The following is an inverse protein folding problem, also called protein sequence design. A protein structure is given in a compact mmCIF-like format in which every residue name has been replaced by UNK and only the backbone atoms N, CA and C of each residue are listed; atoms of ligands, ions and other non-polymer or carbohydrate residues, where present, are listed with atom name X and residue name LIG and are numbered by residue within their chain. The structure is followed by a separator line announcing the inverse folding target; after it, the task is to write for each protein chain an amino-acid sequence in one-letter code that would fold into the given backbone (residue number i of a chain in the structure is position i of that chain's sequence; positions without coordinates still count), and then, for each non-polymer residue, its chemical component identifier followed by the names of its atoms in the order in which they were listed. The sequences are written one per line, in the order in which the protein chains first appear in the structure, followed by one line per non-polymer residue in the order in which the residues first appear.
data_IF_616640785970
#
_entry.id   IF_616640785970
#
_cell.length_a   1.000
_cell.length_b   1.000
_cell.length_c   1.000
_cell.angle_alpha   90.00
_cell.angle_beta   90.00
_cell.angle_gamma   90.00
#
_symmetry.space_group_name_H-M   'P 1'
#
loop_
_entity.id
_entity.type
_entity.pdbx_description
1 polymer ?
#
# COMPACT_ATOMS: atom_id res chain seq x y z
N UNK A 1 6.21 -57.65 -5.72
CA UNK A 1 6.88 -56.78 -4.80
C UNK A 1 7.15 -55.28 -5.35
N UNK A 2 6.00 -54.63 -5.29
CA UNK A 2 5.98 -53.15 -6.25
C UNK A 2 5.66 -52.20 -5.05
N UNK A 3 6.95 -51.37 -4.94
CA UNK A 3 7.10 -50.31 -4.13
C UNK A 3 6.35 -48.82 -4.71
N UNK A 4 5.47 -48.73 -4.22
CA UNK A 4 4.65 -47.30 -4.20
C UNK A 4 5.38 -46.16 -4.08
N UNK A 5 6.12 -45.09 -4.62
CA UNK A 5 6.25 -43.63 -4.11
C UNK A 5 5.42 -43.19 -3.94
N UNK A 6 4.72 -42.60 -2.88
CA UNK A 6 3.96 -41.54 -2.81
C UNK A 6 4.56 -40.30 -2.78
N UNK A 7 4.53 -39.69 -4.35
CA UNK A 7 4.53 -38.07 -3.97
C UNK A 7 3.69 -37.26 -3.44
N UNK A 8 4.05 -36.69 -2.48
CA UNK A 8 3.38 -35.39 -1.73
C UNK A 8 3.47 -34.07 -2.09
N UNK A 9 2.30 -33.67 -3.38
CA UNK A 9 2.38 -32.64 -4.02
C UNK A 9 1.87 -31.31 -2.86
N UNK A 10 2.66 -30.77 -1.99
CA UNK A 10 2.18 -29.54 -1.10
C UNK A 10 1.63 -28.49 -2.21
N UNK A 11 0.38 -28.53 -2.30
CA UNK A 11 -0.48 -27.04 -2.68
C UNK A 11 -0.30 -25.83 -2.50
N UNK A 12 0.61 -25.35 -2.39
CA UNK A 12 0.88 -23.25 -1.93
C UNK A 12 -0.59 -23.08 -2.80
N UNK A 13 -1.21 -22.28 -1.58
CA UNK A 13 -2.52 -21.66 -2.03
C UNK A 13 -1.67 -20.16 -0.87
N UNK A 14 -1.32 -19.18 -2.44
CA UNK A 14 -0.71 -18.13 -1.56
C UNK A 14 -2.00 -17.10 -2.85
N UNK A 15 -2.57 -16.27 -2.15
CA UNK A 15 -4.05 -15.16 -2.20
C UNK A 15 -4.05 -15.63 -4.13
N UNK A 16 -5.38 -16.39 -4.10
CA UNK A 16 -5.59 -16.87 -5.36
C UNK A 16 -5.27 -16.18 -6.59
N UNK A 17 -4.22 -16.66 -7.72
CA UNK A 17 -4.48 -16.18 -9.01
C UNK A 17 -3.43 -15.65 -9.65
N UNK A 18 -2.09 -15.88 -9.22
CA UNK A 18 -1.13 -14.98 -9.69
C UNK A 18 0.43 -16.58 -10.17
N UNK A 19 0.53 -17.38 -9.58
CA UNK A 19 1.88 -18.14 -9.58
C UNK A 19 1.63 -19.69 -9.87
N UNK A 20 0.44 -20.11 -10.46
CA UNK A 20 0.26 -21.54 -11.20
C UNK A 20 -1.03 -21.44 -11.67
N UNK A 21 -1.27 -22.10 -12.67
CA UNK A 21 -2.24 -22.40 -13.92
C UNK A 21 -2.85 -23.59 -13.35
N UNK A 22 -3.82 -23.57 -12.57
CA UNK A 22 -4.71 -24.12 -11.81
C UNK A 22 -5.68 -23.92 -10.23
N UNK A 23 -7.13 -23.56 -10.72
CA UNK A 23 -8.19 -22.96 -9.74
C UNK A 23 -8.04 -23.41 -8.17
N UNK A 24 -8.10 -22.60 -7.85
CA UNK A 24 -8.01 -22.65 -6.37
C UNK A 24 -9.55 -22.64 -5.55
N UNK A 25 -10.19 -23.45 -4.91
CA UNK A 25 -11.32 -23.37 -4.31
C UNK A 25 -10.80 -22.89 -2.95
N UNK A 26 -11.05 -21.68 -2.09
CA UNK A 26 -11.34 -21.70 -0.77
C UNK A 26 -12.66 -22.38 0.10
N UNK A 27 -12.26 -22.84 1.27
CA UNK A 27 -14.07 -23.29 1.91
C UNK A 27 -13.10 -22.39 3.04
N UNK A 28 -14.62 -22.48 3.74
CA UNK A 28 -14.15 -21.40 4.77
C UNK A 28 -15.43 -22.37 6.10
N UNK A 29 -14.88 -22.97 6.73
CA UNK A 29 -15.20 -23.77 7.66
C UNK A 29 -15.69 -22.76 9.25
N UNK A 30 -16.70 -23.08 9.31
CA UNK A 30 -17.02 -21.89 11.20
C UNK A 30 -17.30 -22.96 12.09
N UNK A 31 -16.87 -22.49 13.42
CA UNK A 31 -16.73 -23.21 14.35
C UNK A 31 -16.57 -21.90 15.18
N UNK A 32 -17.38 -22.00 16.27
CA UNK A 32 -18.12 -21.17 17.27
C UNK A 32 -16.97 -20.72 18.68
N UNK A 33 -17.18 -19.76 19.22
CA UNK A 33 -16.20 -19.38 19.65
C UNK A 33 -16.88 -19.00 21.65
N UNK A 34 -16.09 -19.39 22.56
CA UNK A 34 -15.92 -19.26 23.60
C UNK A 34 -14.67 -17.80 24.17
N UNK A 35 -15.34 -17.01 25.42
CA UNK A 35 -15.24 -15.87 25.73
C UNK A 35 -14.13 -16.17 26.95
N UNK A 36 -12.31 -15.19 26.68
CA UNK A 36 -11.80 -15.39 27.92
C UNK A 36 -11.44 -13.59 27.72
N UNK A 37 -10.49 -12.93 29.16
CA UNK A 37 -9.96 -12.07 29.32
C UNK A 37 -8.64 -11.57 28.41
N UNK A 38 -9.12 -10.10 27.97
CA UNK A 38 -7.73 -9.82 27.10
C UNK A 38 -6.71 -8.87 28.75
N UNK A 39 -5.67 -9.19 28.35
CA UNK A 39 -4.55 -8.30 28.77
C UNK A 39 -3.73 -7.31 28.15
N UNK A 40 -4.20 -6.12 28.14
CA UNK A 40 -3.47 -4.88 26.89
C UNK A 40 -2.48 -4.74 27.34
N UNK A 41 -0.81 -5.19 26.93
CA UNK A 41 0.09 -4.82 26.33
C UNK A 41 0.02 -3.96 26.05
N UNK A 42 0.46 -2.37 26.48
CA UNK A 42 0.19 -1.17 25.59
C UNK A 42 0.94 -0.89 24.57
N UNK A 43 1.11 -0.78 23.21
CA UNK A 43 1.64 -0.52 21.95
C UNK A 43 1.43 1.09 22.15
N UNK A 44 3.06 1.57 22.09
CA UNK A 44 2.93 2.81 22.34
C UNK A 44 2.03 3.63 21.32
N UNK A 45 0.98 4.34 21.68
CA UNK A 45 0.46 5.06 20.64
C UNK A 45 1.26 5.53 19.58
N UNK A 46 1.34 5.17 18.14
CA UNK A 46 2.61 6.00 17.36
C UNK A 46 1.66 7.14 16.63
N UNK A 47 2.17 8.29 16.92
CA UNK A 47 1.43 9.21 16.35
C UNK A 47 1.25 9.51 15.12
N UNK A 48 -0.08 9.06 14.24
CA UNK A 48 -0.11 9.89 12.85
C UNK A 48 -0.50 10.81 12.14
N UNK A 49 -0.45 12.18 13.35
CA UNK A 49 -0.68 13.22 12.83
C UNK A 49 0.56 13.86 12.65
N UNK A 50 0.17 14.31 10.63
CA UNK A 50 1.54 14.50 10.29
C UNK A 50 2.25 16.35 10.65
N UNK A 51 1.50 16.48 11.58
CA UNK A 51 1.87 17.93 12.50
C UNK A 51 3.02 17.93 13.15
N UNK A 52 1.87 16.46 14.29
CA UNK A 52 2.87 16.41 14.87
C UNK A 52 4.16 15.22 14.78
N UNK A 53 4.18 14.63 13.78
CA UNK A 53 5.05 13.90 13.07
C UNK A 53 6.22 14.72 12.66
N UNK A 54 5.68 15.87 12.43
CA UNK A 54 6.92 16.99 11.72
C UNK A 54 7.36 18.11 12.62
N UNK A 55 6.71 17.60 13.74
CA UNK A 55 7.10 18.46 15.27
C UNK A 55 8.51 17.53 15.92
N UNK A 56 7.84 16.67 15.95
CA UNK A 56 9.17 15.62 16.51
C UNK A 56 10.39 15.03 15.54
N UNK A 57 9.82 15.41 14.27
CA UNK A 57 11.46 15.65 13.55
C UNK A 57 12.07 16.72 13.54
N UNK A 58 11.56 18.00 14.31
CA UNK A 58 12.17 19.09 14.76
C UNK A 58 11.89 20.19 13.11
N UNK A 59 11.04 19.27 12.99
CA UNK A 59 10.41 20.24 11.04
C UNK A 59 9.20 21.02 11.49
N UNK A 60 8.92 21.92 10.15
CA UNK A 60 7.58 22.49 10.59
C UNK A 60 6.53 22.34 9.50
N UNK A 61 5.33 21.51 9.86
CA UNK A 61 4.68 21.38 8.90
C UNK A 61 4.01 22.69 8.11
N UNK A 62 4.54 22.59 6.71
CA UNK A 62 3.83 23.59 5.20
C UNK A 62 3.10 23.47 4.38
N UNK A 63 2.46 24.23 3.97
CA UNK A 63 1.66 23.78 2.71
C UNK A 63 2.06 25.09 1.63
N UNK A 64 2.44 24.42 -0.05
CA UNK A 64 2.64 25.60 -0.89
C UNK A 64 1.93 26.07 -1.44
N UNK A 65 0.91 26.63 -0.48
CA UNK A 65 -0.37 27.54 -0.90
C UNK A 65 -0.18 28.84 -0.14
N UNK A 66 0.80 28.52 1.02
CA UNK A 66 1.46 29.31 1.89
C UNK A 66 2.73 30.00 0.41
N UNK A 67 2.92 31.49 0.83
CA UNK A 67 3.84 32.40 0.28
C UNK A 67 5.42 32.02 0.13
N UNK A 68 5.63 31.25 -0.71
CA UNK A 68 7.16 30.66 -0.89
C UNK A 68 7.75 31.39 -1.90
N UNK A 69 8.99 31.01 -1.59
CA UNK A 69 10.12 31.74 -3.19
C UNK A 69 9.37 30.76 -4.45
N UNK A 70 9.88 31.58 -5.55
CA UNK A 70 9.46 31.40 -7.07
C UNK A 70 11.03 30.98 -7.65
N UNK A 71 10.65 30.50 -8.74
CA UNK A 71 11.82 30.10 -9.73
C UNK A 71 11.18 30.51 -10.91
N UNK A 72 12.15 31.35 -11.61
CA UNK A 72 11.83 32.08 -13.27
C UNK A 72 13.01 31.59 -13.97
N UNK A 73 13.24 30.86 -15.54
CA UNK A 73 14.08 30.48 -16.15
C UNK A 73 14.76 31.75 -16.77
N UNK A 74 16.15 32.27 -17.09
CA UNK A 74 17.07 33.09 -17.56
C UNK A 74 18.14 32.24 -18.41
N UNK A 75 17.83 31.99 -19.37
CA UNK A 75 18.51 31.13 -20.77
C UNK A 75 18.41 29.83 -20.32
N UNK A 76 19.86 29.71 -20.31
CA UNK A 76 20.27 28.43 -19.82
C UNK A 76 20.23 28.18 -17.75
N UNK A 77 20.01 29.05 -17.52
CA UNK A 77 19.79 29.48 -15.81
C UNK A 77 18.81 29.69 -15.64
N UNK A 78 18.72 29.66 -14.18
CA UNK A 78 17.64 30.04 -12.89
C UNK A 78 17.88 31.20 -12.42
N UNK A 79 16.61 32.39 -12.00
CA UNK A 79 16.47 33.22 -11.11
C UNK A 79 15.90 32.48 -9.94
N UNK A 80 15.96 33.11 -8.53
CA UNK A 80 14.62 33.18 -7.97
C UNK A 80 14.79 34.15 -7.03
N UNK A 81 13.24 34.33 -7.07
CA UNK A 81 12.57 35.65 -5.97
C UNK A 81 11.91 34.77 -4.60
N UNK A 82 12.12 35.95 -4.08
CA UNK A 82 11.38 35.56 -2.59
C UNK A 82 9.96 35.95 -2.63
N UNK A 83 8.98 35.71 -1.19
CA UNK A 83 7.63 35.92 -0.96
C UNK A 83 7.34 36.92 -1.44
N UNK A 84 8.14 38.39 -1.44
CA UNK A 84 7.37 39.71 -1.91
C UNK A 84 8.18 40.12 -3.91
N UNK A 85 8.42 39.07 -4.05
CA UNK A 85 8.85 38.58 -5.56
C UNK A 85 10.25 39.10 -6.00
N UNK A 86 11.35 39.79 -4.97
CA UNK A 86 12.39 40.62 -4.93
C UNK A 86 13.30 39.48 -5.62
N UNK A 87 14.38 39.69 -6.50
CA UNK A 87 15.56 38.72 -6.23
C UNK A 87 16.47 37.98 -5.70
N UNK A 88 16.13 36.91 -5.30
CA UNK A 88 17.27 36.70 -4.15
C UNK A 88 18.50 36.17 -5.21
N UNK A 89 19.83 37.59 -4.03
CA UNK A 89 21.08 37.39 -4.32
C UNK A 89 21.81 37.34 -3.44
N UNK A 90 21.19 36.69 -1.94
CA UNK A 90 22.09 35.65 -0.70
C UNK A 90 22.18 34.67 -1.18
N UNK A 91 23.74 34.30 -1.38
CA UNK A 91 24.81 32.88 -1.29
C UNK A 91 24.22 31.92 -0.71
N UNK A 92 23.83 32.00 0.63
CA UNK A 92 23.46 30.97 1.47
C UNK A 92 22.06 30.48 1.33
N UNK A 93 21.30 31.19 0.91
CA UNK A 93 19.84 30.85 0.35
C UNK A 93 19.55 30.27 -1.13
N UNK A 94 20.60 30.42 -1.88
CA UNK A 94 20.90 30.08 -3.20
C UNK A 94 21.63 28.85 -3.50
N UNK A 95 22.54 29.02 -2.38
CA UNK A 95 23.24 27.53 -2.40
C UNK A 95 22.12 26.28 -1.43
N UNK A 96 21.39 26.76 -0.18
CA UNK A 96 20.61 25.50 -0.02
C UNK A 96 19.35 25.11 -0.99
N UNK A 97 18.82 26.05 -1.83
CA UNK A 97 18.06 26.18 -3.11
C UNK A 97 18.75 24.70 -4.33
N UNK A 98 19.82 25.53 -4.41
CA UNK A 98 20.97 24.11 -5.49
C UNK A 98 21.10 22.87 -4.85
N UNK A 99 20.76 22.99 -3.41
CA UNK A 99 21.23 21.09 -2.89
C UNK A 99 19.76 20.70 -2.97
N UNK A 100 18.63 21.35 -3.21
CA UNK A 100 17.36 21.13 -3.34
C UNK A 100 16.89 20.18 -4.74
N UNK A 101 18.43 20.12 -5.50
CA UNK A 101 18.34 19.49 -7.02
C UNK A 101 16.95 19.74 -7.81
N UNK A 102 15.97 20.82 -7.41
CA UNK A 102 14.87 20.95 -8.50
C UNK A 102 14.87 20.80 -9.81
N UNK A 103 14.39 19.62 -10.41
CA UNK A 103 14.88 19.27 -12.04
C UNK A 103 14.67 20.46 -12.73
N UNK A 104 15.28 20.85 -13.78
CA UNK A 104 15.09 21.50 -14.74
C UNK A 104 13.84 22.13 -15.28
N UNK A 105 13.44 21.01 -15.50
CA UNK A 105 11.85 20.67 -16.22
C UNK A 105 10.81 20.77 -15.35
N UNK A 106 10.84 21.25 -13.80
CA UNK A 106 9.79 21.26 -13.79
C UNK A 106 9.61 22.99 -13.93
N UNK A 107 8.13 23.26 -13.79
CA UNK A 107 7.53 24.54 -14.13
C UNK A 107 6.80 25.02 -12.75
N UNK A 108 6.18 26.27 -12.87
CA UNK A 108 5.48 26.47 -11.27
C UNK A 108 6.15 25.55 -10.07
N UNK A 109 7.51 26.31 -9.77
CA UNK A 109 8.24 26.14 -8.87
C UNK A 109 7.86 26.84 -7.71
N UNK A 110 7.22 26.20 -6.37
CA UNK A 110 7.25 26.81 -5.20
C UNK A 110 8.36 26.07 -4.29
N UNK A 111 9.34 27.36 -3.59
CA UNK A 111 10.23 27.05 -2.80
C UNK A 111 10.19 27.18 -1.24
N UNK A 112 10.33 26.33 -0.01
CA UNK A 112 9.55 26.57 0.82
C UNK A 112 10.59 27.86 1.24
N UNK A 113 10.06 28.78 2.06
CA UNK A 113 11.43 29.63 2.96
C UNK A 113 12.28 29.27 3.94
N UNK A 114 11.15 28.26 4.60
CA UNK A 114 12.03 27.82 5.97
C UNK A 114 12.73 26.37 5.63
N UNK A 115 14.09 26.63 6.13
CA UNK A 115 15.01 25.31 6.30
C UNK A 115 14.41 24.44 6.67
N UNK A 116 13.61 24.75 7.49
CA UNK A 116 12.98 23.45 8.70
C UNK A 116 11.45 22.66 7.71
N UNK A 117 11.03 23.27 6.77
CA UNK A 117 9.71 23.05 6.41
C UNK A 117 9.98 21.70 6.06
N UNK A 118 8.90 20.70 6.17
CA UNK A 118 8.73 19.11 5.65
C UNK A 118 8.48 19.35 4.29
N UNK A 119 7.91 20.16 3.73
CA UNK A 119 8.22 20.02 2.21
C UNK A 119 9.28 21.35 2.13
N UNK A 120 10.27 21.13 1.42
CA UNK A 120 11.28 21.51 0.73
C UNK A 120 10.64 22.58 -0.38
N UNK A 121 10.52 22.12 -1.88
CA UNK A 121 9.60 22.84 -2.87
C UNK A 121 8.77 21.85 -3.40
N UNK A 122 7.69 22.34 -4.09
CA UNK A 122 7.18 21.69 -5.13
C UNK A 122 7.40 22.18 -6.42
N UNK A 123 6.96 21.42 -7.75
CA UNK A 123 6.67 22.05 -9.01
C UNK A 123 6.25 20.85 -9.89
N UNK A 124 5.87 21.33 -10.92
CA UNK A 124 5.13 20.25 -12.07
C UNK A 124 5.72 19.71 -12.82
N UNK A 125 5.92 18.41 -13.33
CA UNK A 125 6.60 18.03 -14.16
C UNK A 125 6.34 18.12 -15.65
N UNK A 126 7.11 17.33 -16.47
CA UNK A 126 6.74 17.66 -17.99
C UNK A 126 5.41 17.34 -18.56
N UNK A 127 4.71 16.21 -17.50
CA UNK A 127 3.56 16.10 -17.75
C UNK A 127 2.54 16.50 -17.14
N UNK A 128 3.01 17.72 -16.52
CA UNK A 128 1.70 18.31 -15.59
C UNK A 128 1.43 18.16 -14.40
N UNK A 129 2.22 16.83 -13.88
CA UNK A 129 2.05 16.23 -12.17
C UNK A 129 2.56 16.85 -11.15
N UNK A 130 1.99 17.34 -10.29
CA UNK A 130 2.82 17.76 -9.13
C UNK A 130 3.67 16.91 -8.01
N UNK A 131 4.45 17.64 -7.89
CA UNK A 131 5.93 16.78 -8.31
C UNK A 131 6.05 17.71 -6.39
N UNK A 132 6.98 16.57 -5.48
CA UNK A 132 7.31 16.92 -4.06
C UNK A 132 8.72 16.70 -3.79
N UNK A 133 9.73 17.57 -2.88
CA UNK A 133 10.64 18.00 -2.60
C UNK A 133 10.69 17.90 -1.12
N UNK A 134 10.56 17.30 -0.61
CA UNK A 134 10.46 16.71 1.35
C UNK A 134 12.32 16.98 1.95
N UNK A 135 11.98 17.20 2.84
CA UNK A 135 12.93 17.71 3.85
C UNK A 135 13.38 15.93 3.64
N UNK A 136 14.82 15.82 4.50
CA UNK A 136 15.51 14.81 4.57
C UNK A 136 15.20 13.97 5.43
N UNK A 137 15.14 14.68 6.52
CA UNK A 137 14.57 14.13 8.25
C UNK A 137 12.99 12.95 8.22
N UNK A 138 12.41 14.16 7.36
CA UNK A 138 11.14 14.33 6.85
C UNK A 138 10.65 12.59 6.16
N UNK A 139 11.68 12.50 4.85
CA UNK A 139 11.75 10.96 4.48
C UNK A 139 11.75 9.79 5.71
N UNK A 140 12.89 10.54 6.15
CA UNK A 140 13.31 9.30 7.07
C UNK A 140 12.74 8.57 8.08
N UNK A 141 11.52 9.97 8.75
CA UNK A 141 10.63 9.53 10.02
C UNK A 141 9.49 9.09 9.48
N UNK A 142 9.09 9.48 8.02
CA UNK A 142 7.58 8.75 7.33
C UNK A 142 8.39 7.52 6.83
N UNK A 143 9.37 7.14 6.39
CA UNK A 143 10.24 5.77 6.03
C UNK A 143 9.83 4.64 7.56
N UNK A 144 10.33 5.22 8.59
CA UNK A 144 10.09 4.29 9.87
C UNK A 144 8.79 4.08 10.29
N UNK A 145 8.31 5.32 10.47
CA UNK A 145 6.61 5.15 10.72
C UNK A 145 5.81 4.32 10.25
N UNK A 146 6.05 4.49 8.99
CA UNK A 146 4.97 3.56 7.92
C UNK A 146 5.34 2.09 8.18
N UNK A 147 6.79 1.42 8.77
CA UNK A 147 7.34 0.02 8.67
C UNK A 147 6.39 -0.39 10.07
N UNK A 148 6.62 0.82 11.17
CA UNK A 148 6.15 0.42 12.51
C UNK A 148 4.26 0.87 12.47
N UNK A 149 3.67 1.07 11.46
CA UNK A 149 2.19 1.38 11.16
C UNK A 149 2.07 -0.02 10.67
N UNK A 150 2.19 -0.47 9.65
CA UNK A 150 2.09 -1.85 8.86
C UNK A 150 2.14 -2.83 9.75
N UNK A 151 2.59 -3.18 11.22
CA UNK A 151 2.33 -3.95 11.97
C UNK A 151 1.11 -3.53 12.81
N UNK A 152 0.75 -2.40 12.77
CA UNK A 152 -0.72 -1.91 13.44
C UNK A 152 -1.62 -2.39 12.63
N UNK A 153 -1.64 -2.02 11.35
CA UNK A 153 -2.31 -2.59 9.97
C UNK A 153 -2.45 -3.46 10.08
N UNK A 154 -1.80 -4.97 9.94
CA UNK A 154 -1.82 -6.05 10.24
C UNK A 154 -2.59 -6.16 10.98
N UNK A 155 -2.38 -5.96 12.41
CA UNK A 155 -3.01 -6.41 13.17
C UNK A 155 -4.85 -6.19 13.50
N UNK A 156 -5.05 -4.97 12.84
CA UNK A 156 -6.30 -4.81 12.33
C UNK A 156 -6.83 -5.34 10.94
N UNK A 157 -6.22 -5.97 10.41
CA UNK A 157 -6.67 -7.14 9.54
C UNK A 157 -8.27 -8.15 9.55
N UNK A 158 -7.93 -8.68 10.78
CA UNK A 158 -8.98 -9.26 11.21
C UNK A 158 -10.28 -8.46 11.11
N UNK A 159 -10.14 -7.36 12.46
CA UNK A 159 -11.31 -6.44 12.40
C UNK A 159 -11.85 -6.37 10.88
N UNK A 160 -10.84 -5.57 10.20
CA UNK A 160 -11.18 -5.31 9.02
C UNK A 160 -12.12 -6.70 7.92
N UNK A 161 -11.81 -7.52 7.93
CA UNK A 161 -12.46 -8.56 7.02
C UNK A 161 -13.74 -8.84 7.83
N UNK A 162 -13.75 -9.03 8.95
CA UNK A 162 -15.10 -9.19 9.97
C UNK A 162 -16.03 -8.46 9.37
N UNK A 163 -15.46 -6.88 9.48
CA UNK A 163 -16.74 -6.07 9.15
C UNK A 163 -16.97 -6.26 7.48
N UNK A 164 -16.20 -6.39 6.55
CA UNK A 164 -16.22 -6.56 5.25
C UNK A 164 -16.93 -7.84 5.19
N UNK A 165 -16.73 -8.57 5.47
CA UNK A 165 -17.46 -10.03 5.43
C UNK A 165 -18.82 -9.67 6.08
N UNK A 166 -19.31 -8.90 7.11
CA UNK A 166 -20.85 -8.61 7.23
C UNK A 166 -21.44 -7.78 6.44
N UNK A 167 -20.77 -6.58 6.08
CA UNK A 167 -21.44 -5.53 5.04
C UNK A 167 -21.28 -6.10 3.46
N UNK A 168 -20.67 -7.28 3.42
CA UNK A 168 -21.04 -7.85 2.20
C UNK A 168 -22.15 -8.60 2.16
N UNK A 169 -23.02 -8.85 2.95
CA UNK A 169 -23.97 -9.80 3.08
C UNK A 169 -25.41 -8.98 3.36
N UNK A 170 -25.67 -7.06 3.65
CA UNK A 170 -26.20 -6.30 3.93
C UNK A 170 -27.30 -6.31 2.56
N UNK A 171 -28.49 -6.57 2.83
CA UNK A 171 -29.55 -6.28 1.53
C UNK A 171 -29.15 -5.34 0.69
N UNK A 172 -29.72 -5.04 -0.48
CA UNK A 172 -29.90 -4.05 -1.76
C UNK A 172 -28.18 -3.05 -1.87
N UNK A 173 -28.04 -2.32 -2.68
CA UNK A 173 -26.49 -1.72 -2.69
C UNK A 173 -26.53 -0.69 -1.78
N UNK A 174 -26.51 -1.02 -0.62
CA UNK A 174 -26.06 -0.06 0.06
C UNK A 174 -24.89 0.74 0.65
N UNK A 175 -24.31 2.01 0.48
CA UNK A 175 -23.07 2.60 0.55
C UNK A 175 -22.19 1.60 1.28
N UNK A 176 -22.20 0.75 2.41
CA UNK A 176 -21.26 -0.11 3.13
C UNK A 176 -20.96 -1.45 2.43
N UNK A 177 -21.95 -1.97 1.60
CA UNK A 177 -22.04 -3.09 0.97
C UNK A 177 -20.98 -2.82 -0.29
N UNK A 178 -21.11 -1.37 -0.91
CA UNK A 178 -20.23 -0.57 -2.08
C UNK A 178 -19.06 -1.07 -1.67
N UNK A 179 -18.39 0.08 -0.64
CA UNK A 179 -17.30 -0.05 0.03
C UNK A 179 -16.55 -1.13 0.62
N UNK A 180 -17.24 -2.25 1.46
CA UNK A 180 -17.01 -3.25 1.20
C UNK A 180 -16.69 -4.45 0.65
N UNK A 181 -16.77 -4.35 -0.85
CA UNK A 181 -17.03 -4.86 -2.17
C UNK A 181 -15.72 -4.15 -2.40
N UNK A 182 -15.38 -2.82 -2.49
CA UNK A 182 -14.18 -2.19 -3.06
C UNK A 182 -13.17 -2.96 -2.25
N UNK A 183 -13.06 -2.53 -0.85
CA UNK A 183 -11.69 -3.41 0.29
C UNK A 183 -12.05 -4.93 -0.34
N UNK A 184 -12.61 -5.64 -0.79
CA UNK A 184 -12.79 -6.97 -0.70
C UNK A 184 -11.74 -6.94 -1.91
N UNK A 185 -11.88 -6.21 -3.17
CA UNK A 185 -11.05 -6.09 -4.14
C UNK A 185 -9.83 -5.63 -3.97
N UNK A 186 -9.86 -4.78 -3.22
CA UNK A 186 -8.61 -4.23 -3.10
C UNK A 186 -7.39 -5.07 -2.53
N UNK A 187 -7.88 -5.74 -1.81
CA UNK A 187 -7.36 -6.93 -0.70
C UNK A 187 -7.13 -8.42 -2.33
N UNK A 188 -8.11 -8.89 -2.75
CA UNK A 188 -7.50 -9.69 -3.44
C UNK A 188 -6.80 -9.18 -4.90
N UNK A 189 -7.13 -8.12 -5.18
CA UNK A 189 -6.61 -7.97 -6.55
C UNK A 189 -5.39 -7.02 -6.74
N UNK A 190 -5.01 -6.42 -5.71
CA UNK A 190 -4.03 -5.42 -5.30
C UNK A 190 -3.96 -4.32 -6.16
N UNK A 191 -5.28 -4.21 -6.76
CA UNK A 191 -5.60 -2.92 -7.95
C UNK A 191 -5.85 -1.40 -6.88
N UNK A 192 -4.86 -0.53 -7.61
CA UNK A 192 -5.42 0.96 -6.78
C UNK A 192 -6.68 0.98 -6.47
N UNK A 193 -6.59 2.09 -5.48
CA UNK A 193 -8.27 2.42 -5.01
C UNK A 193 -8.24 3.41 -6.52
N UNK A 194 -7.64 4.52 -6.75
CA UNK A 194 -7.94 5.21 -8.09
C UNK A 194 -7.45 6.55 -7.14
N UNK A 195 -7.69 7.80 -7.91
CA UNK A 195 -8.29 8.91 -7.53
C UNK A 195 -8.92 9.94 -8.46
N UNK A 196 -9.83 10.36 -8.87
CA UNK A 196 -10.60 11.56 -9.79
C UNK A 196 -9.70 12.52 -10.54
N UNK A 197 -8.78 13.07 -9.94
CA UNK A 197 -7.82 14.43 -10.10
C UNK A 197 -7.07 13.47 -10.92
N UNK A 198 -6.22 12.54 -10.64
CA UNK A 198 -5.40 11.97 -11.39
C UNK A 198 -5.68 11.20 -12.50
N UNK A 199 -7.16 10.34 -12.53
CA UNK A 199 -7.73 9.78 -13.33
C UNK A 199 -7.44 10.68 -14.45
N UNK A 200 -8.39 12.30 -14.22
CA UNK A 200 -8.56 12.83 -15.50
C UNK A 200 -7.21 13.89 -16.34
N UNK A 201 -6.38 14.07 -15.36
CA UNK A 201 -5.12 14.40 -15.98
C UNK A 201 -4.47 13.02 -16.62
N UNK A 202 -4.46 12.06 -16.06
CA UNK A 202 -3.37 10.91 -16.78
C UNK A 202 -4.20 10.11 -17.19
N UNK A 203 -5.20 9.94 -17.49
CA UNK A 203 -6.29 8.87 -17.84
C UNK A 203 -5.79 7.46 -17.60
N UNK A 204 -5.72 7.78 -16.25
CA UNK A 204 -5.70 6.18 -15.32
C UNK A 204 -6.28 5.84 -14.29
N UNK A 205 -6.56 4.70 -14.52
CA UNK A 205 -7.78 3.80 -13.82
C UNK A 205 -7.12 3.46 -12.65
N UNK A 206 -8.41 3.41 -11.40
CA UNK A 206 -8.19 2.46 -10.35
C UNK A 206 -9.57 2.31 -9.58
N UNK A 207 -9.90 1.38 -8.30
CA UNK A 207 -11.20 0.89 -8.14
C UNK A 207 -12.23 1.83 -8.44
N UNK A 208 -11.58 3.13 -7.51
CA UNK A 208 -13.55 4.13 -7.15
C UNK A 208 -13.64 5.11 -8.94
N UNK A 209 -12.37 4.72 -9.50
CA UNK A 209 -12.39 5.34 -10.83
C UNK A 209 -12.98 4.81 -12.08
N UNK A 210 -13.32 3.03 -11.88
CA UNK A 210 -13.28 2.15 -12.54
C UNK A 210 -14.97 2.16 -13.37
N UNK A 211 -15.23 2.38 -14.67
CA UNK A 211 -16.16 2.34 -15.25
C UNK A 211 -16.75 0.67 -15.95
N UNK A 212 -17.98 0.47 -16.28
CA UNK A 212 -18.81 -0.83 -16.10
C UNK A 212 -18.03 -1.41 -17.24
N UNK A 213 -17.28 -0.88 -18.26
CA UNK A 213 -16.59 -1.96 -19.75
C UNK A 213 -15.40 -2.30 -19.26
N UNK A 214 -14.90 -1.46 -17.92
CA UNK A 214 -13.34 -2.34 -17.75
C UNK A 214 -13.47 -3.69 -16.95
N UNK A 215 -14.92 -3.89 -16.91
CA UNK A 215 -15.38 -5.51 -15.85
C UNK A 215 -16.18 -6.01 -17.04
N UNK A 216 -15.61 -7.32 -16.89
CA UNK A 216 -16.30 -8.67 -17.55
C UNK A 216 -16.75 -9.46 -16.47
N UNK A 217 -18.04 -9.77 -16.30
CA UNK A 217 -18.40 -10.69 -15.25
C UNK A 217 -19.00 -11.95 -16.07
N UNK A 218 -18.52 -12.78 -15.97
CA UNK A 218 -19.12 -14.48 -16.24
C UNK A 218 -19.05 -15.65 -15.55
N UNK A 219 -20.60 -15.78 -14.94
CA UNK A 219 -20.63 -16.78 -14.20
C UNK A 219 -20.27 -16.22 -12.66
N UNK A 220 -18.96 -16.91 -12.17
CA UNK A 220 -18.20 -16.48 -11.14
C UNK A 220 -17.08 -15.87 -11.02
N UNK A 221 -16.20 -15.90 -12.15
CA UNK A 221 -15.44 -15.19 -12.75
C UNK A 221 -15.19 -13.88 -13.37
N UNK A 222 -14.31 -12.65 -12.66
CA UNK A 222 -14.35 -11.15 -13.05
C UNK A 222 -13.16 -11.15 -13.63
N UNK A 223 -13.42 -10.58 -14.90
CA UNK A 223 -12.11 -9.94 -15.61
C UNK A 223 -12.03 -8.42 -15.75
N UNK A 224 -10.95 -7.75 -15.18
CA UNK A 224 -10.68 -6.51 -14.47
C UNK A 224 -9.86 -6.25 -16.33
N UNK A 225 -9.74 -5.22 -16.97
CA UNK A 225 -8.95 -4.99 -18.03
C UNK A 225 -8.94 -3.13 -18.04
N UNK A 226 -7.78 -2.50 -17.64
CA UNK A 226 -7.93 -1.35 -17.66
C UNK A 226 -6.30 -0.37 -17.66
N UNK A 227 -6.14 0.72 -18.10
CA UNK A 227 -5.21 1.39 -18.05
C UNK A 227 -4.53 1.89 -16.84
N UNK A 228 -3.85 0.98 -16.02
CA UNK A 228 -3.23 1.74 -14.34
C UNK A 228 -2.21 2.72 -14.46
N UNK A 229 -1.88 3.04 -13.28
CA UNK A 229 -0.77 4.20 -13.10
C UNK A 229 0.59 4.06 -14.13
N UNK A 230 0.84 5.28 -14.77
CA UNK A 230 2.16 5.22 -15.68
C UNK A 230 1.73 4.89 -17.01
N UNK A 231 0.09 4.52 -17.15
CA UNK A 231 -0.30 3.95 -18.41
C UNK A 231 -0.03 2.60 -18.84
N UNK A 232 0.65 1.40 -17.88
CA UNK A 232 0.60 0.27 -17.55
C UNK A 232 -0.80 -0.75 -18.08
N UNK A 233 -1.46 -1.72 -19.02
CA UNK A 233 -1.74 -1.79 -19.20
C UNK A 233 -2.08 -3.40 -17.96
N UNK A 234 -3.53 -3.19 -17.43
CA UNK A 234 -3.74 -4.63 -16.31
C UNK A 234 -4.83 -5.44 -16.56
N UNK A 235 -4.57 -6.69 -16.47
CA UNK A 235 -5.34 -7.80 -16.46
C UNK A 235 -5.59 -8.55 -15.43
N UNK A 236 -6.92 -8.63 -15.37
CA UNK A 236 -6.70 -9.08 -13.10
C UNK A 236 -8.27 -9.91 -13.63
N UNK A 237 -7.51 -11.24 -13.45
CA UNK A 237 -8.96 -12.07 -13.12
C UNK A 237 -8.98 -12.64 -11.82
N UNK A 238 -10.33 -12.86 -11.21
CA UNK A 238 -10.56 -13.27 -10.03
C UNK A 238 -11.73 -14.36 -10.18
N UNK A 239 -11.71 -15.19 -9.46
CA UNK A 239 -13.42 -15.83 -9.06
C UNK A 239 -14.11 -16.00 -7.94
N UNK A 240 -14.87 -15.09 -7.68
CA UNK A 240 -15.37 -14.82 -6.28
C UNK A 240 -17.32 -14.58 -6.93
N UNK A 241 -18.18 -15.93 -6.70
CA UNK A 241 -19.14 -16.03 -6.99
C UNK A 241 -20.22 -14.29 -6.11
N UNK A 242 -19.60 -14.43 -5.37
CA UNK A 242 -20.49 -13.43 -3.93
C UNK A 242 -20.06 -12.04 -4.70
N UNK A 243 -18.86 -11.31 -5.16
CA UNK A 243 -18.37 -10.20 -5.70
C UNK A 243 -18.50 -10.33 -7.17
N UNK A 244 -18.88 -11.46 -7.73
CA UNK A 244 -19.51 -11.57 -9.29
C UNK A 244 -20.94 -10.76 -9.48
N UNK A 245 -21.35 -11.39 -8.34
CA UNK A 245 -22.79 -11.10 -7.98
C UNK A 245 -23.31 -9.51 -8.21
N UNK A 246 -22.55 -9.37 -6.91
CA UNK A 246 -22.28 -7.78 -6.25
C UNK A 246 -22.10 -6.58 -7.32
N UNK A 247 -20.86 -6.75 -8.37
CA UNK A 247 -20.53 -6.56 -9.35
C UNK A 247 -21.55 -5.92 -10.73
N UNK A 248 -21.80 -7.19 -11.10
CA UNK A 248 -22.87 -7.73 -11.91
C UNK A 248 -24.63 -6.57 -11.58
N UNK A 249 -24.95 -6.47 -10.25
CA UNK A 249 -25.39 -5.58 -9.65
C UNK A 249 -25.26 -3.94 -10.12
N UNK A 250 -24.11 -3.83 -9.83
CA UNK A 250 -23.34 -2.76 -9.93
C UNK A 250 -23.73 -1.90 -11.52
N UNK A 251 -23.56 -3.00 -12.22
CA UNK A 251 -23.66 -2.51 -13.53
C UNK A 251 -24.74 -2.55 -14.51
N UNK A 252 -25.91 -2.38 -13.69
CA UNK A 252 -27.11 -2.40 -13.93
C UNK A 252 -27.76 -0.55 -13.57
N UNK A 253 -26.72 -0.21 -12.71
CA UNK A 253 -27.55 0.97 -12.06
C UNK A 253 -27.14 2.26 -13.35
N UNK A 254 -27.64 3.18 -13.53
CA UNK A 254 -27.56 4.19 -14.66
C UNK A 254 -26.18 4.88 -14.11
N UNK A 255 -25.41 4.94 -15.41
CA UNK A 255 -24.15 6.01 -15.13
C UNK A 255 -23.21 5.35 -16.12
N UNK A 256 -21.59 5.51 -15.87
CA UNK A 256 -20.85 4.86 -16.56
C UNK A 256 -19.96 4.44 -15.31
N UNK A 257 -19.75 4.91 -13.94
CA UNK A 257 -19.36 4.69 -12.57
C UNK A 257 -19.32 3.24 -12.43
N UNK A 258 -18.50 2.25 -11.98
CA UNK A 258 -18.52 1.22 -11.86
C UNK A 258 -19.25 0.84 -10.16
N UNK A 259 -18.64 1.67 -9.52
CA UNK A 259 -18.60 1.44 -7.59
C UNK A 259 -20.16 3.07 -7.69
N UNK A 260 -20.92 2.79 -7.70
CA UNK A 260 -21.92 3.40 -7.04
C UNK A 260 -22.92 2.88 -6.14
N UNK A 261 -23.76 3.56 -4.94
CA UNK A 261 -24.67 3.10 -4.10
C UNK A 261 -25.83 4.38 -4.36
N UNK A 262 -26.54 4.03 -3.70
CA UNK A 262 -28.18 4.49 -3.50
C UNK A 262 -28.12 4.94 -2.05
N UNK A 263 -28.40 6.58 -1.80
CA UNK A 263 -28.20 6.79 -0.18
C UNK A 263 -29.79 6.79 0.10
N UNK A 264 -30.21 7.32 0.94
CA UNK A 264 -31.28 7.07 2.24
C UNK A 264 -32.63 7.77 0.78
N UNK A 265 -32.02 8.85 0.09
CA UNK A 265 -33.24 9.83 -0.41
C UNK A 265 -32.96 9.39 -2.12
N UNK A 266 -32.38 7.68 -2.20
CA UNK A 266 -32.34 7.04 -3.32
C UNK A 266 -31.75 8.01 -4.51
N UNK A 267 -30.68 8.81 -4.20
CA UNK A 267 -29.72 9.42 -5.36
C UNK A 267 -28.68 8.69 -5.63
N UNK A 268 -28.25 8.54 -6.46
CA UNK A 268 -26.60 7.76 -6.77
C UNK A 268 -25.84 8.06 -6.63
N UNK A 269 -24.83 7.51 -5.62
CA UNK A 269 -23.57 8.63 -5.52
C UNK A 269 -22.23 7.38 -5.89
N UNK A 270 -21.29 8.13 -6.35
CA UNK A 270 -20.20 7.74 -6.68
C UNK A 270 -19.52 7.55 -5.76
N UNK A 271 -19.14 6.49 -5.15
CA UNK A 271 -17.89 6.07 -4.23
C UNK A 271 -16.30 6.68 -4.81
N UNK A 272 -15.96 7.40 -3.75
CA UNK A 272 -14.67 8.01 -3.99
C UNK A 272 -12.92 7.21 -3.02
N UNK A 273 -12.24 7.63 -3.31
CA UNK A 273 -10.67 6.99 -2.83
C UNK A 273 -11.34 7.38 -1.33
N UNK A 274 -11.27 8.52 -0.99
CA UNK A 274 -11.82 9.34 0.61
C UNK A 274 -13.32 8.22 1.23
N UNK A 275 -13.88 8.03 0.75
CA UNK A 275 -14.99 7.09 1.14
C UNK A 275 -14.48 5.88 1.41
N UNK A 276 -13.75 5.40 1.03
CA UNK A 276 -13.25 3.91 1.32
C UNK A 276 -11.89 4.04 2.25
N UNK A 277 -11.24 5.66 2.47
CA UNK A 277 -10.49 5.58 3.60
C UNK A 277 -11.32 6.00 4.80
N UNK A 278 -12.49 6.18 4.63
CA UNK A 278 -13.00 7.03 5.97
C UNK A 278 -14.03 5.67 6.59
N UNK A 279 -14.30 5.03 5.21
CA UNK A 279 -14.80 3.44 6.25
C UNK A 279 -13.46 2.80 6.69
N UNK A 280 -12.29 2.27 6.34
CA UNK A 280 -11.55 1.53 7.13
C UNK A 280 -11.50 2.50 8.46
N UNK A 281 -11.26 3.85 8.66
CA UNK A 281 -11.44 4.73 9.84
C UNK A 281 -12.18 4.43 10.88
N UNK A 282 -13.91 4.43 10.16
CA UNK A 282 -14.87 3.78 10.58
C UNK A 282 -14.51 2.19 11.44
N UNK A 283 -14.26 1.41 10.94
CA UNK A 283 -13.96 0.28 11.40
C UNK A 283 -12.91 0.27 12.38
N UNK A 284 -11.40 0.69 11.94
CA UNK A 284 -10.75 0.33 12.51
C UNK A 284 -10.13 1.32 14.18
N UNK A 285 -10.51 2.32 13.96
CA UNK A 285 -10.21 3.94 14.40
C UNK A 285 -9.01 4.62 14.32
N UNK A 286 -8.34 4.13 13.27
CA UNK A 286 -7.06 4.47 12.67
C UNK A 286 -7.39 4.85 11.36
N UNK A 287 -6.01 5.69 10.95
CA UNK A 287 -6.09 6.50 9.77
C UNK A 287 -5.11 6.07 8.59
N UNK A 288 -5.69 4.61 8.75
CA UNK A 288 -5.78 3.14 7.51
C UNK A 288 -5.75 3.71 6.42
N UNK A 289 -5.10 3.96 5.37
CA UNK A 289 -5.69 3.72 3.81
C UNK A 289 -5.61 2.56 2.90
N UNK A 290 -6.12 2.33 1.64
CA UNK A 290 -5.93 1.53 0.59
C UNK A 290 -4.60 1.60 0.62
N UNK A 291 -3.67 2.06 0.69
CA UNK A 291 -2.64 2.08 0.00
C UNK A 291 -1.46 0.94 1.35
N UNK A 292 -2.02 0.98 2.67
CA UNK A 292 -1.66 -0.03 3.40
C UNK A 292 -1.61 -1.68 3.26
N UNK A 293 -2.47 -1.99 2.69
CA UNK A 293 -2.88 -3.31 1.80
C UNK A 293 -2.09 -3.36 1.36
N UNK A 294 -1.60 -2.47 0.21
CA UNK A 294 -0.48 -3.15 -1.03
C UNK A 294 1.02 -3.05 -0.12
N UNK A 295 1.50 -2.26 0.93
CA UNK A 295 2.56 -2.49 1.71
C UNK A 295 2.33 -3.94 2.29
N UNK A 296 1.39 -3.89 2.92
CA UNK A 296 1.34 -5.54 4.00
C UNK A 296 1.29 -6.34 2.83
N UNK A 297 0.53 -6.30 1.83
CA UNK A 297 0.97 -7.40 0.56
C UNK A 297 2.09 -7.50 -0.15
N UNK A 298 2.57 -6.40 -0.32
CA UNK A 298 4.08 -6.37 -0.73
C UNK A 298 5.56 -7.42 0.10
N UNK A 299 5.12 -6.97 1.21
CA UNK A 299 5.71 -7.49 2.34
C UNK A 299 5.71 -9.03 2.79
N UNK A 300 4.53 -9.65 2.78
CA UNK A 300 4.04 -10.97 2.87
C UNK A 300 4.48 -11.27 1.61
N UNK A 301 4.04 -11.42 0.31
CA UNK A 301 4.95 -11.99 -0.89
C UNK A 301 5.97 -11.72 -1.39
N UNK A 302 7.06 -10.41 -0.49
CA UNK A 302 8.18 -10.69 -0.60
C UNK A 302 8.88 -12.11 0.44
N UNK A 303 8.53 -11.88 1.37
CA UNK A 303 8.99 -13.01 3.11
C UNK A 303 8.34 -14.32 2.12
N UNK A 304 7.19 -14.65 1.35
CA UNK A 304 7.06 -16.21 1.18
C UNK A 304 8.15 -16.21 -0.05
N UNK A 305 8.20 -15.70 -1.17
CA UNK A 305 8.84 -15.67 -2.43
C UNK A 305 10.51 -15.83 -1.71
N UNK A 306 11.04 -15.71 -0.94
CA UNK A 306 12.43 -16.01 -0.03
C UNK A 306 12.19 -17.17 0.41
N UNK A 307 10.93 -17.35 1.19
CA UNK A 307 11.47 -18.27 1.93
C UNK A 307 11.16 -19.70 1.04
N UNK A 308 10.59 -19.20 -0.12
CA UNK A 308 10.08 -20.36 -1.35
C UNK A 308 11.92 -20.69 -2.05
N UNK A 309 12.64 -20.09 -1.48
CA UNK A 309 13.71 -19.64 -2.35
C UNK A 309 14.90 -20.73 -1.81
N UNK A 310 14.40 -20.89 -0.62
CA UNK A 310 15.03 -21.45 0.93
C UNK A 310 16.51 -20.69 1.39
N UNK A 311 17.56 -21.51 1.54
CA UNK A 311 18.87 -20.47 2.52
C UNK A 311 19.60 -20.69 1.05
N UNK A 312 20.67 -19.95 1.21
CA UNK A 312 21.92 -19.57 0.02
C UNK A 312 23.38 -19.64 0.68
N UNK A 313 23.96 -20.30 -0.17
CA UNK A 313 25.16 -20.35 -0.21
C UNK A 313 26.47 -19.33 -0.25
N UNK A 314 25.95 -18.34 -0.93
CA UNK A 314 27.20 -17.44 -1.34
C UNK A 314 25.85 -15.57 -1.15
N UNK A 315 26.98 -14.72 -0.34
CA UNK A 315 26.30 -13.11 -0.53
C UNK A 315 25.43 -12.90 -1.98
N UNK A 316 26.17 -13.41 -3.26
CA UNK A 316 26.03 -13.25 -4.39
C UNK A 316 24.47 -13.91 -5.02
N UNK A 317 24.47 -15.27 -4.05
CA UNK A 317 22.92 -16.17 -4.27
C UNK A 317 21.47 -15.26 -4.04
N UNK A 318 22.57 -14.71 -2.17
CA UNK A 318 21.35 -14.25 -1.53
C UNK A 318 20.72 -12.93 -2.06
N UNK A 319 21.64 -11.64 -2.69
CA UNK A 319 21.34 -10.83 -3.96
C UNK A 319 20.13 -11.17 -4.69
N UNK A 320 20.99 -12.59 -5.47
CA UNK A 320 19.93 -12.67 -6.88
C UNK A 320 18.79 -12.93 -6.31
N UNK A 321 18.74 -13.66 -5.18
CA UNK A 321 16.84 -14.51 -4.62
C UNK A 321 16.37 -12.78 -4.33
N UNK A 322 17.27 -12.32 -3.65
CA UNK A 322 16.22 -10.98 -3.14
C UNK A 322 16.05 -10.25 -4.39
N UNK A 323 16.68 -10.08 -5.44
CA UNK A 323 16.16 -9.42 -6.82
C UNK A 323 14.56 -10.47 -7.70
N UNK A 324 14.90 -11.48 -7.42
CA UNK A 324 13.75 -12.55 -7.37
C UNK A 324 12.37 -12.28 -7.25
N UNK A 325 12.57 -12.47 -5.78
CA UNK A 325 11.64 -12.25 -4.77
C UNK A 325 10.74 -11.17 -5.10
N UNK A 326 11.70 -9.35 -5.36
CA UNK A 326 11.39 -8.45 -5.72
C UNK A 326 10.31 -8.18 -6.74
N UNK A 327 10.98 -8.87 -7.73
CA UNK A 327 10.50 -8.49 -9.43
C UNK A 327 9.12 -9.76 -9.11
N UNK A 328 9.27 -10.97 -8.43
CA UNK A 328 8.19 -11.34 -8.23
C UNK A 328 6.84 -11.01 -7.64
N UNK A 329 7.15 -10.12 -6.66
CA UNK A 329 6.08 -8.81 -6.12
C UNK A 329 5.53 -7.71 -6.90
N UNK A 330 6.55 -7.64 -7.49
CA UNK A 330 6.23 -5.83 -7.94
C UNK A 330 5.67 -6.62 -9.34
N UNK A 331 5.68 -7.30 -9.83
CA UNK A 331 4.58 -8.15 -11.13
C UNK A 331 3.32 -8.24 -10.15
N UNK A 332 2.94 -8.71 -9.20
CA UNK A 332 1.45 -9.09 -8.52
C UNK A 332 1.31 -7.30 -8.51
N UNK A 333 1.82 -6.81 -7.87
CA UNK A 333 1.83 -5.24 -7.32
C UNK A 333 1.66 -4.00 -8.71
N UNK A 334 1.60 -4.50 -9.85
CA UNK A 334 1.67 -4.12 -11.09
C UNK A 334 2.90 -2.48 -11.11
N UNK A 335 4.26 -3.00 -10.62
CA UNK A 335 4.94 -2.09 -10.00
C UNK A 335 7.03 -2.14 -10.49
N UNK A 336 7.03 -1.47 -10.70
CA UNK A 336 8.69 -1.73 -11.19
C UNK A 336 9.56 -2.15 -10.01
N UNK A 337 10.48 -3.22 -10.09
CA UNK A 337 11.45 -4.19 -9.24
C UNK A 337 11.65 -2.52 -7.62
N UNK A 338 12.40 -1.28 -8.41
CA UNK A 338 12.50 -0.57 -7.58
C UNK A 338 11.74 0.08 -6.53
N UNK A 339 10.64 0.31 -7.20
CA UNK A 339 9.60 0.86 -6.77
C UNK A 339 9.17 0.29 -5.11
N UNK A 340 8.93 -1.11 -5.79
CA UNK A 340 8.80 -2.33 -4.84
C UNK A 340 9.32 -2.44 -3.83
N UNK A 341 10.30 -2.32 -3.75
CA UNK A 341 11.66 -2.87 -3.01
C UNK A 341 11.57 -1.37 -1.98
N UNK A 342 11.24 0.14 -2.49
CA UNK A 342 11.29 1.16 -1.93
C UNK A 342 10.04 1.41 -0.90
N UNK A 343 8.97 0.98 -1.43
CA UNK A 343 7.40 1.62 -0.91
C UNK A 343 6.40 0.58 -0.21
N UNK A 344 6.95 -0.98 -0.33
CA UNK A 344 5.74 -1.73 -0.26
C UNK A 344 6.30 -3.22 0.22
N UNK A 345 8.00 -3.35 0.54
CA UNK A 345 8.36 -4.44 1.25
C UNK A 345 9.14 -3.82 2.28
N UNK A 346 8.89 -4.64 3.35
CA UNK A 346 9.43 -4.13 5.23
C UNK A 346 11.26 -4.12 4.78
N UNK A 347 12.04 -3.21 4.95
CA UNK A 347 13.23 -4.15 5.07
C UNK A 347 13.64 -4.57 6.06
N UNK A 348 12.89 -4.97 6.95
CA UNK A 348 13.60 -6.36 7.81
C UNK A 348 13.98 -7.19 7.35
N UNK A 349 12.56 -8.15 6.47
CA UNK A 349 12.53 -8.89 5.60
C UNK A 349 13.79 -9.57 4.66
N UNK A 350 14.23 -7.96 4.00
CA UNK A 350 15.26 -8.61 3.27
C UNK A 350 16.64 -8.27 4.02
N UNK A 351 16.67 -7.45 4.96
CA UNK A 351 17.88 -7.63 6.34
C UNK A 351 18.42 -9.08 6.50
N UNK A 352 16.91 -9.20 6.84
CA UNK A 352 16.80 -10.94 8.00
C UNK A 352 17.07 -12.17 6.72
N UNK A 353 16.92 -11.87 6.13
CA UNK A 353 17.31 -13.22 4.72
C UNK A 353 18.58 -12.89 4.57
N UNK A 354 19.18 -11.63 4.00
CA UNK A 354 20.49 -11.34 3.76
C UNK A 354 21.29 -12.07 4.78
N UNK A 355 21.09 -12.22 6.21
CA UNK A 355 21.68 -12.53 7.83
C UNK A 355 21.32 -14.05 7.41
N UNK A 356 20.99 -14.40 6.78
CA UNK A 356 20.53 -16.37 6.67
C UNK A 356 18.98 -16.11 8.25
N UNK A 357 18.79 -15.22 8.87
CA UNK A 357 17.37 -15.30 9.93
C UNK A 357 16.04 -15.62 9.46
N UNK A 358 16.04 -15.35 7.93
CA UNK A 358 14.28 -15.26 7.66
C UNK A 358 13.58 -16.63 7.57
N UNK A 359 14.32 -17.55 7.30
CA UNK A 359 13.07 -18.55 7.06
C UNK A 359 13.50 -19.40 8.12
N UNK A 360 14.05 -19.75 9.35
CA UNK A 360 13.71 -19.94 10.53
C UNK A 360 13.17 -19.03 11.26
N UNK A 361 13.36 -18.09 11.06
CA UNK A 361 12.38 -16.66 11.74
C UNK A 361 10.43 -16.86 11.53
N UNK A 362 10.43 -17.50 9.81
CA UNK A 362 9.06 -17.40 9.43
C UNK A 362 8.70 -18.90 9.64
N UNK A 363 9.46 -20.17 10.30
CA UNK A 363 8.77 -21.02 10.82
C UNK A 363 8.70 -21.48 12.08
N UNK A 364 9.35 -20.35 12.96
CA UNK A 364 9.07 -20.66 14.33
C UNK A 364 7.52 -20.37 15.08
N UNK A 365 6.70 -21.04 15.55
CA UNK A 365 5.69 -21.08 15.38
C UNK A 365 5.47 -19.84 16.46
N UNK A 366 4.62 -18.94 16.53
CA UNK A 366 4.44 -18.19 17.71
C UNK A 366 2.90 -18.37 18.25
N UNK A 367 2.95 -18.32 19.75
CA UNK A 367 1.64 -18.73 20.78
C UNK A 367 0.73 -17.32 20.54
N UNK A 368 0.38 -17.37 19.90
CA UNK A 368 -0.95 -16.11 19.55
C UNK A 368 -2.15 -17.25 19.69
N UNK A 369 -2.86 -16.86 20.55
CA UNK A 369 -4.15 -17.02 21.01
C UNK A 369 -5.16 -16.47 19.72
N UNK A 370 -6.11 -17.44 19.78
CA UNK A 370 -7.29 -17.15 19.16
C UNK A 370 -7.62 -16.31 18.13
N UNK A 371 -7.14 -15.27 17.92
CA UNK A 371 -7.59 -13.90 17.12
C UNK A 371 -6.95 -14.64 15.41
N UNK A 372 -6.25 -15.58 15.42
CA UNK A 372 -5.73 -16.25 14.36
C UNK A 372 -6.39 -17.05 13.18
N UNK A 373 -7.57 -16.84 13.10
CA UNK A 373 -8.52 -17.67 12.29
C UNK A 373 -8.51 -16.45 11.04
N UNK A 374 -8.37 -15.21 11.08
CA UNK A 374 -9.50 -14.56 10.35
C UNK A 374 -8.01 -14.05 9.35
N UNK A 375 -6.67 -14.71 9.53
CA UNK A 375 -5.07 -14.59 9.23
C UNK A 375 -5.04 -16.24 8.33
N UNK A 376 -4.63 -15.19 6.80
CA UNK A 376 -3.85 -16.66 5.78
C UNK A 376 -2.85 -16.94 6.74
N UNK A 377 -2.28 -18.22 6.58
CA UNK A 377 -0.93 -19.01 7.61
C UNK A 377 -0.03 -17.96 7.24
N UNK A 378 0.24 -17.71 5.82
CA UNK A 378 1.55 -16.61 5.04
C UNK A 378 1.82 -15.35 6.44
N UNK A 379 -0.04 -14.97 5.99
CA UNK A 379 0.54 -13.42 6.91
C UNK A 379 0.72 -13.89 8.27
N UNK A 380 -0.01 -14.32 9.29
CA UNK A 380 0.63 -14.78 10.71
C UNK A 380 2.08 -15.17 10.93
N UNK A 381 2.37 -15.97 9.68
CA UNK A 381 3.97 -15.99 10.15
C UNK A 381 4.79 -14.60 10.07
N UNK A 382 4.52 -13.58 8.51
CA UNK A 382 5.25 -12.64 8.47
C UNK A 382 4.74 -11.83 9.60
N UNK A 383 3.59 -11.58 10.39
CA UNK A 383 3.83 -10.76 11.37
C UNK A 383 3.68 -10.95 12.69
N UNK A 384 4.32 -12.29 13.05
CA UNK A 384 4.65 -12.62 13.97
C UNK A 384 6.41 -12.74 13.92
N UNK A 385 6.76 -13.07 12.61
CA UNK A 385 8.54 -12.71 12.28
C UNK A 385 8.99 -11.50 12.50
N UNK A 386 8.01 -10.58 12.28
CA UNK A 386 8.14 -9.11 12.35
C UNK A 386 8.08 -8.69 13.56
N UNK A 387 7.19 -9.06 14.56
CA UNK A 387 6.77 -8.57 15.87
C UNK A 387 8.15 -8.76 16.60
N UNK A 388 8.74 -10.09 16.12
CA UNK A 388 9.72 -10.49 17.19
C UNK A 388 11.00 -9.88 17.02
N UNK A 389 11.25 -9.05 15.70
CA UNK A 389 12.31 -8.46 15.54
C UNK A 389 12.10 -6.93 15.93
N UNK A 390 10.90 -6.52 15.98
CA UNK A 390 10.40 -4.81 16.67
C UNK A 390 10.84 -5.23 18.00
N UNK A 391 10.44 -5.87 18.94
CA UNK A 391 10.75 -5.91 19.75
C UNK A 391 12.22 -6.33 20.39
N UNK A 392 12.84 -7.11 19.52
CA UNK A 392 14.78 -7.45 19.75
C UNK A 392 15.43 -6.24 19.68
N UNK A 393 16.61 -6.46 20.54
CA UNK A 393 17.92 -4.82 20.54
C UNK A 393 17.90 -4.66 18.81
N UNK A 394 17.91 -3.52 18.88
CA UNK A 394 17.89 -2.96 17.33
C UNK A 394 19.66 -3.46 16.61
N UNK A 395 19.88 -3.85 15.81
CA UNK A 395 20.48 -4.28 15.17
C UNK A 395 21.98 -3.26 14.51
N UNK A 396 20.67 -2.10 13.99
CA UNK A 396 21.80 -1.04 13.73
C UNK A 396 22.25 0.60 14.84
N UNK A 397 23.21 -0.25 15.18
CA UNK A 397 23.94 0.66 15.92
C UNK A 397 25.64 0.10 15.98
N UNK A 398 25.82 -0.25 14.63
CA UNK A 398 27.12 0.24 14.59
C UNK A 398 27.47 0.27 12.95
N UNK A 399 28.36 1.65 12.37
CA UNK A 399 29.63 1.21 11.66
C UNK A 399 29.12 3.10 11.48
N UNK A 400 30.22 3.99 12.12
CA UNK A 400 30.35 5.37 11.71
C UNK A 400 31.36 4.75 10.50
#
# INVERSE_FOLDING_TARGET
MTSRSVFLTSRFSIYGCALFPGGIRITCVAVQAQKTKQDNGKLAQITTDPVEVAEEAGLRYVSDEQPGYTRKRKGKSFQYFDTAGKLIRDETRLLRIRRLAIPPAYRQVWICPLSTGHIQATGRDDRGRKQYRYHERWRSIRDENKYDRILVFAAALPKIRRRVEADLKLPALKREKVLATVVQLLQSTFIRVGNEEYARQNKSVGLTTMKDHHVQVRGMQLRFRFRGKSGIQHEVDISDRRIAKIVRKLQDLPGQQLFQYLDDDGKLCEVTSQDVNDYLREITGEDFTAKDFRTWAGTVLTAMALNAQGEFESKKEAAMSVKKAIAAAAKLLGNTPTICRKCYVHPVVLESYLSGHLIEGLRTKADLAEEAHDFDENERAVLNFLRRRAGGPSLNKKTA
#
